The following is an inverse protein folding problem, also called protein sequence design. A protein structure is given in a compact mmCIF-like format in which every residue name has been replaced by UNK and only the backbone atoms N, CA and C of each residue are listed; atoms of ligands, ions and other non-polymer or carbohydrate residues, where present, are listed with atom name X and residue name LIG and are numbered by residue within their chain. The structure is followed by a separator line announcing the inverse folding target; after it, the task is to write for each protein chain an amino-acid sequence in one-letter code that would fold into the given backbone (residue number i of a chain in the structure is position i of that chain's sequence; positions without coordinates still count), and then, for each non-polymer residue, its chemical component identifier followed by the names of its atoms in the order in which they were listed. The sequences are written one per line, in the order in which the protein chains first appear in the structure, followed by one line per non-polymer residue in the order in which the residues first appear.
data_IF_464778998331
#
_entry.id   IF_464778998331
#
_cell.length_a   1.000
_cell.length_b   1.000
_cell.length_c   1.000
_cell.angle_alpha   90.00
_cell.angle_beta   90.00
_cell.angle_gamma   90.00
#
_symmetry.space_group_name_H-M   'P 1'
#
loop_
_entity.id
_entity.type
_entity.pdbx_description
1 polymer ?
#
# COMPACT_ATOMS: atom_id res chain seq x y z
N UNK A 1 -16.06 -18.57 -2.07
CA UNK A 1 -16.42 -17.65 -2.12
C UNK A 1 -15.76 -16.56 -2.77
N UNK A 2 -15.89 -16.02 -4.19
CA UNK A 2 -14.77 -15.42 -4.61
C UNK A 2 -15.72 -14.06 -5.20
N UNK A 3 -15.20 -13.40 -3.80
CA UNK A 3 -15.55 -11.77 -4.27
C UNK A 3 -15.24 -11.22 -5.44
N UNK A 4 -15.98 -11.21 -6.46
CA UNK A 4 -15.60 -11.01 -7.99
C UNK A 4 -15.72 -9.48 -8.36
N UNK A 5 -16.78 -8.71 -7.03
CA UNK A 5 -17.35 -7.54 -7.58
C UNK A 5 -16.40 -6.61 -6.87
N UNK A 6 -15.67 -6.94 -5.94
CA UNK A 6 -14.97 -5.60 -4.77
C UNK A 6 -13.85 -4.69 -6.02
N UNK A 7 -14.63 -4.19 -6.33
CA UNK A 7 -13.29 -2.75 -6.75
C UNK A 7 -13.17 -1.80 -5.86
N UNK A 8 -11.64 -2.28 -4.98
CA UNK A 8 -11.46 -0.72 -4.30
C UNK A 8 -11.36 0.50 -4.85
N UNK A 9 -12.23 1.33 -4.50
CA UNK A 9 -13.03 2.93 -4.81
C UNK A 9 -11.49 3.56 -4.84
N UNK A 10 -11.11 4.49 -6.07
CA UNK A 10 -9.87 5.24 -6.20
C UNK A 10 -9.41 5.83 -4.99
N UNK A 11 -10.38 6.74 -3.84
CA UNK A 11 -9.68 7.30 -3.07
C UNK A 11 -9.08 6.23 -1.91
N UNK A 12 -9.54 5.07 -1.57
CA UNK A 12 -8.70 3.86 -1.12
C UNK A 12 -7.53 3.52 -1.39
N UNK A 13 -7.32 3.66 -2.73
CA UNK A 13 -5.75 3.45 -3.40
C UNK A 13 -5.62 4.35 -3.01
N UNK A 14 -5.79 5.76 -3.49
CA UNK A 14 -4.70 6.86 -3.25
C UNK A 14 -4.39 7.05 -1.43
N UNK A 15 -5.02 6.59 -0.49
CA UNK A 15 -5.02 6.54 0.81
C UNK A 15 -3.98 5.41 1.28
N UNK A 16 -4.03 4.61 0.59
CA UNK A 16 -2.84 2.95 0.45
C UNK A 16 -1.68 3.57 0.26
N UNK A 17 -2.04 4.09 -1.03
CA UNK A 17 -0.20 4.63 -1.68
C UNK A 17 0.24 5.96 -1.04
N UNK A 18 -0.32 6.84 -0.22
CA UNK A 18 -0.09 7.82 0.25
C UNK A 18 0.70 7.16 1.56
N UNK A 19 -0.20 6.11 2.63
CA UNK A 19 0.36 5.52 3.73
C UNK A 19 1.36 4.78 3.43
N UNK A 20 1.85 4.21 2.54
CA UNK A 20 2.98 3.45 2.22
C UNK A 20 4.22 4.05 1.72
N UNK A 21 3.67 5.24 0.64
CA UNK A 21 4.85 5.97 0.64
C UNK A 21 5.45 7.26 1.22
N UNK A 22 4.12 7.23 2.20
CA UNK A 22 4.18 8.92 2.84
C UNK A 22 4.88 8.27 4.77
N UNK A 23 4.36 7.34 5.11
CA UNK A 23 4.21 7.08 5.89
C UNK A 23 5.67 5.93 6.46
N UNK A 24 5.05 5.05 5.52
CA UNK A 24 6.42 3.35 5.41
C UNK A 24 7.56 3.83 4.68
N UNK A 25 7.83 4.70 3.43
CA UNK A 25 8.60 5.38 3.18
C UNK A 25 9.31 4.05 2.05
N UNK A 26 7.98 3.40 1.77
CA UNK A 26 8.22 2.70 0.72
C UNK A 26 8.52 3.16 -0.47
N UNK A 27 10.11 2.91 -1.47
CA UNK A 27 9.96 3.19 -2.68
C UNK A 27 8.73 2.25 -3.89
N UNK A 28 8.67 2.52 -4.71
CA UNK A 28 7.79 2.16 -5.90
C UNK A 28 7.86 0.42 -5.97
N UNK A 29 9.24 -0.02 -6.15
CA UNK A 29 9.91 -1.33 -6.55
C UNK A 29 9.12 -1.66 -5.20
N UNK A 30 9.32 -1.69 -4.31
CA UNK A 30 9.28 -2.43 -2.76
C UNK A 30 7.98 -2.64 -2.57
N UNK A 31 7.06 -1.38 -2.79
CA UNK A 31 5.67 -1.24 -2.89
C UNK A 31 4.66 -2.34 -3.96
N UNK A 32 5.54 -2.75 -4.94
CA UNK A 32 4.99 -3.79 -6.35
C UNK A 32 5.03 -5.03 -5.50
N UNK A 33 6.59 -5.13 -4.75
CA UNK A 33 6.76 -6.45 -4.35
C UNK A 33 5.51 -6.82 -3.22
N UNK A 34 5.24 -6.09 -2.54
CA UNK A 34 4.64 -6.10 -1.23
C UNK A 34 3.00 -6.87 -2.13
N UNK A 35 2.86 -5.99 -3.17
CA UNK A 35 1.61 -5.93 -4.17
C UNK A 35 1.47 -7.82 -4.35
N UNK A 36 2.59 -7.98 -4.94
CA UNK A 36 2.80 -9.42 -5.63
C UNK A 36 2.95 -10.31 -4.45
N UNK A 37 3.78 -10.20 -3.43
CA UNK A 37 2.80 -11.30 -2.69
C UNK A 37 2.06 -11.21 -1.59
N UNK A 38 0.82 -10.06 -2.06
CA UNK A 38 -0.71 -10.55 -1.75
C UNK A 38 -1.31 -11.18 -2.91
N UNK A 39 -0.63 -11.58 -4.31
CA UNK A 39 -1.39 -11.81 -5.58
C UNK A 39 -1.53 -10.81 -6.54
N UNK A 40 -1.69 -9.44 -6.18
CA UNK A 40 -1.66 -8.15 -6.59
C UNK A 40 -0.34 -7.40 -7.37
N UNK A 41 -1.36 -7.28 -8.83
CA UNK A 41 -0.32 -6.87 -9.87
C UNK A 41 -0.51 -5.14 -10.04
N UNK A 42 -2.16 -4.66 -9.61
CA UNK A 42 -1.79 -3.23 -9.61
C UNK A 42 -3.12 -3.29 -8.44
N UNK A 43 -2.55 -1.72 -7.79
CA UNK A 43 -3.37 -1.46 -6.56
C UNK A 43 -5.44 -1.41 -6.81
N UNK A 44 -4.89 -0.88 -7.90
CA UNK A 44 -6.60 -0.70 -8.67
C UNK A 44 -7.31 -1.65 -8.76
N UNK A 45 -6.85 -3.20 -8.25
CA UNK A 45 -7.78 -4.28 -8.80
C UNK A 45 -7.44 -4.77 -7.74
N UNK A 46 -7.32 -4.91 -6.72
CA UNK A 46 -7.38 -5.58 -5.25
C UNK A 46 -8.74 -5.76 -4.81
N UNK A 47 -8.88 -6.97 -4.67
CA UNK A 47 -10.31 -7.66 -3.89
C UNK A 47 -9.74 -7.07 -2.31
N UNK A 48 -10.93 -6.86 -1.93
CA UNK A 48 -11.27 -6.89 -0.38
C UNK A 48 -10.04 -7.80 0.69
N UNK A 49 -10.05 -9.18 0.21
CA UNK A 49 -9.36 -9.39 1.16
C UNK A 49 -7.94 -9.20 0.93
N UNK A 50 -7.33 -8.71 -0.27
CA UNK A 50 -6.11 -8.47 -1.01
C UNK A 50 -5.54 -6.92 -0.22
N UNK A 51 -6.68 -6.17 -0.19
CA UNK A 51 -6.23 -4.65 0.37
C UNK A 51 -5.69 -5.31 1.80
N UNK A 52 -6.93 -5.78 2.68
CA UNK A 52 -6.92 -6.19 4.06
C UNK A 52 -5.64 -6.31 4.42
N UNK A 53 -5.13 -8.01 3.91
CA UNK A 53 -3.65 -8.22 3.74
C UNK A 53 -2.99 -7.75 3.15
N UNK A 54 -2.89 -6.68 2.22
CA UNK A 54 -1.83 -5.62 2.16
C UNK A 54 -1.69 -4.23 3.26
N UNK A 55 -3.04 -3.98 3.71
CA UNK A 55 -2.87 -3.03 4.85
C UNK A 55 -1.87 -3.72 5.97
N UNK A 56 -2.51 -4.77 6.45
CA UNK A 56 -1.90 -5.24 7.79
C UNK A 56 -0.39 -5.95 7.37
N UNK A 57 0.17 -6.49 6.19
CA UNK A 57 1.27 -6.15 6.02
C UNK A 57 2.36 -4.84 6.09
N UNK A 58 1.75 -3.96 5.60
CA UNK A 58 2.39 -2.03 5.55
C UNK A 58 2.21 -2.14 7.18
N UNK A 59 0.87 -2.08 7.97
CA UNK A 59 1.59 -1.71 9.57
C UNK A 59 2.57 -2.63 10.21
N UNK A 60 2.70 -3.67 9.81
CA UNK A 60 3.42 -4.89 10.39
C UNK A 60 5.11 -4.24 10.08
N UNK A 61 5.45 -3.24 9.01
CA UNK A 61 6.63 -2.84 8.83
C UNK A 61 7.07 -2.09 9.62
N UNK A 62 7.80 -1.71 9.84
CA UNK A 62 8.33 -0.87 10.97
C UNK A 62 8.25 1.33 10.00
N UNK A 63 7.55 2.15 10.72
CA UNK A 63 7.25 3.04 10.05
C UNK A 63 8.40 3.43 9.70
N UNK A 64 8.36 4.45 8.16
CA UNK A 64 10.23 4.38 7.78
C UNK A 64 10.55 5.79 9.12
N UNK A 65 11.29 5.71 9.56
CA UNK A 65 12.17 7.01 10.03
C UNK A 65 12.03 8.22 9.34
N UNK A 66 11.30 8.71 10.03
CA UNK A 66 10.52 10.07 9.27
C UNK A 66 11.72 10.76 8.92
N UNK A 67 11.99 10.60 7.70
CA UNK A 67 12.92 11.46 7.09
C UNK A 67 12.89 12.79 7.77
N UNK A 68 13.85 13.51 8.44
CA UNK A 68 13.79 14.71 8.86
C UNK A 68 13.35 15.59 7.41
N UNK A 69 11.85 16.23 7.45
CA UNK A 69 11.86 17.12 6.28
C UNK A 69 13.33 17.73 6.38
N UNK A 70 13.54 17.87 5.42
CA UNK A 70 14.52 18.53 4.81
C UNK A 70 14.06 20.23 4.80
N UNK A 71 14.52 20.42 6.01
CA UNK A 71 14.97 22.08 5.78
C UNK A 71 16.34 22.57 5.19
N UNK A 72 16.10 22.95 3.52
CA UNK A 72 16.64 23.02 2.83
C UNK A 72 15.65 23.57 2.28
N UNK A 73 15.55 25.12 1.74
CA UNK A 73 16.34 26.14 2.15
C UNK A 73 15.89 27.49 2.89
#
# INVERSE_FOLDING_TARGET
MADRDFHISKPLVKALRRYAHGTKGLDEPTYRLHLQAVGATSTLNLTRGQHEALLARLRALPDAPRKAQGRAA
#
